data_IF_424392756990
#
_entry.id   IF_424392756990
#
_cell.length_a   1.000
_cell.length_b   1.000
_cell.length_c   1.000
_cell.angle_alpha   90.00
_cell.angle_beta   90.00
_cell.angle_gamma   90.00
#
_symmetry.space_group_name_H-M   'P 1'
#
loop_
_entity.id
_entity.type
_entity.pdbx_description
1 polymer ?
#
# COMPACT_ATOMS: atom_id res chain seq x y z
N UNK A 1 -60.50 -8.69 -34.28
CA UNK A 1 -60.57 -6.80 -34.46
C UNK A 1 -59.68 -6.21 -33.43
N UNK A 2 -58.50 -5.63 -34.46
CA UNK A 2 -57.93 -4.45 -33.41
C UNK A 2 -57.01 -4.64 -32.96
N UNK A 3 -55.53 -4.88 -33.16
CA UNK A 3 -53.86 -4.18 -33.09
C UNK A 3 -53.90 -3.65 -32.32
N UNK A 4 -53.09 -3.16 -30.97
CA UNK A 4 -52.18 -2.07 -31.00
C UNK A 4 -50.81 -2.45 -30.40
N UNK A 5 -50.10 -2.28 -31.37
CA UNK A 5 -49.05 -2.88 -31.40
C UNK A 5 -47.97 -1.72 -30.17
N UNK A 6 -47.56 -1.13 -29.33
CA UNK A 6 -47.44 0.04 -28.66
C UNK A 6 -45.86 -0.64 -28.49
N UNK A 7 -44.99 -0.63 -29.50
CA UNK A 7 -43.37 -0.42 -29.45
C UNK A 7 -42.60 0.71 -28.10
N UNK A 8 -42.04 0.08 -26.77
CA UNK A 8 -41.77 1.12 -25.76
C UNK A 8 -40.53 0.86 -26.11
N UNK A 9 -39.60 2.00 -27.16
CA UNK A 9 -38.78 2.57 -27.09
C UNK A 9 -37.92 2.57 -25.63
N UNK A 10 -37.17 1.31 -25.68
CA UNK A 10 -36.05 1.19 -24.87
C UNK A 10 -35.09 2.41 -25.51
N UNK A 11 -35.09 3.61 -24.96
CA UNK A 11 -33.85 4.72 -24.68
C UNK A 11 -32.81 4.65 -23.95
N UNK A 12 -31.97 3.97 -24.37
CA UNK A 12 -30.56 3.40 -23.98
C UNK A 12 -29.49 4.71 -23.93
N UNK A 13 -30.14 5.86 -22.80
CA UNK A 13 -29.89 6.89 -22.32
C UNK A 13 -28.62 6.97 -21.49
N UNK A 14 -27.75 6.21 -21.46
CA UNK A 14 -26.43 5.50 -21.34
C UNK A 14 -24.94 6.33 -21.97
N UNK A 15 -25.20 7.18 -22.70
CA UNK A 15 -24.25 7.66 -23.02
C UNK A 15 -23.29 8.17 -22.27
N UNK A 16 -22.57 7.86 -21.48
CA UNK A 16 -21.04 8.87 -20.82
C UNK A 16 -20.52 9.81 -21.74
N UNK A 17 -21.08 10.93 -21.58
CA UNK A 17 -20.35 12.07 -22.13
C UNK A 17 -18.71 12.11 -22.60
N UNK A 18 -17.95 12.14 -23.38
CA UNK A 18 -16.35 12.21 -22.81
C UNK A 18 -16.08 13.43 -21.99
N UNK A 19 -15.53 13.12 -20.92
CA UNK A 19 -14.81 14.09 -20.25
C UNK A 19 -14.20 14.83 -21.21
N UNK A 20 -14.28 16.24 -20.72
CA UNK A 20 -13.31 17.51 -21.35
C UNK A 20 -11.81 17.66 -20.66
N UNK A 21 -10.97 18.09 -21.03
CA UNK A 21 -9.59 18.16 -20.79
C UNK A 21 -9.55 19.05 -19.47
N UNK A 22 -10.33 19.78 -19.52
CA UNK A 22 -10.69 20.82 -18.27
C UNK A 22 -11.18 19.95 -17.15
N UNK A 23 -12.06 18.95 -17.11
CA UNK A 23 -12.70 18.32 -16.13
C UNK A 23 -11.20 17.14 -15.67
N UNK A 24 -10.77 16.62 -16.33
CA UNK A 24 -9.49 15.61 -16.30
C UNK A 24 -8.41 16.77 -15.18
N UNK A 25 -8.15 17.57 -16.11
CA UNK A 25 -7.35 18.14 -15.16
C UNK A 25 -7.12 18.88 -13.54
N UNK A 26 -8.80 18.93 -13.36
CA UNK A 26 -9.49 19.37 -12.02
C UNK A 26 -9.80 18.16 -11.37
N UNK A 27 -10.18 16.90 -11.95
CA UNK A 27 -9.71 15.69 -10.86
C UNK A 27 -8.15 15.18 -10.65
N UNK A 28 -7.26 15.85 -11.83
CA UNK A 28 -6.04 15.49 -11.36
C UNK A 28 -5.38 16.22 -9.83
N UNK A 29 -6.12 17.91 -10.14
CA UNK A 29 -5.69 18.28 -9.09
C UNK A 29 -5.87 18.31 -7.90
N UNK A 30 -7.34 17.78 -7.65
CA UNK A 30 -8.18 17.28 -6.34
C UNK A 30 -7.40 16.34 -5.77
N UNK A 31 -6.68 15.12 -7.05
CA UNK A 31 -6.64 13.81 -6.29
C UNK A 31 -5.34 14.32 -5.60
N UNK A 32 -3.96 15.14 -6.53
CA UNK A 32 -3.13 15.72 -5.93
C UNK A 32 -3.19 16.43 -4.46
N UNK A 33 -4.15 17.25 -3.90
CA UNK A 33 -4.31 17.74 -3.12
C UNK A 33 -5.02 16.81 -2.11
N UNK A 34 -5.49 15.63 -2.06
CA UNK A 34 -6.15 14.55 -1.21
C UNK A 34 -4.83 13.91 -0.91
N UNK A 35 -3.79 13.51 -2.03
CA UNK A 35 -2.53 13.31 -1.62
C UNK A 35 -1.81 13.33 -0.77
N UNK A 36 -1.58 15.25 -0.88
CA UNK A 36 -0.72 16.07 -0.15
C UNK A 36 -1.24 16.32 1.18
N UNK A 37 -2.52 16.20 1.41
CA UNK A 37 -3.17 16.65 3.01
C UNK A 37 -2.48 14.85 3.45
N UNK A 38 -3.09 14.19 2.74
CA UNK A 38 -2.80 12.69 3.86
C UNK A 38 -1.79 12.75 3.86
N UNK A 39 -0.55 12.73 3.29
CA UNK A 39 1.05 12.73 3.03
C UNK A 39 1.48 13.68 4.40
N UNK A 40 0.42 14.75 4.41
CA UNK A 40 0.82 16.16 5.66
C UNK A 40 0.58 15.32 6.92
N UNK A 41 -0.51 14.48 7.14
CA UNK A 41 -1.36 13.83 8.16
C UNK A 41 -0.52 13.14 8.57
N UNK A 42 0.15 12.10 7.87
CA UNK A 42 0.92 11.02 7.78
C UNK A 42 2.34 11.48 8.73
N UNK A 43 2.93 12.52 8.32
CA UNK A 43 4.40 13.03 8.80
C UNK A 43 3.96 13.75 10.06
N UNK A 44 2.98 14.26 10.45
CA UNK A 44 2.49 14.71 11.61
C UNK A 44 2.42 13.53 12.80
N UNK A 45 1.32 12.74 12.25
CA UNK A 45 1.30 11.41 13.51
C UNK A 45 2.62 10.91 13.09
N UNK A 46 3.70 10.73 12.45
CA UNK A 46 4.81 10.15 13.07
C UNK A 46 5.34 10.92 14.23
N UNK A 47 5.79 12.25 13.73
CA UNK A 47 6.25 13.18 14.55
C UNK A 47 6.02 13.15 16.04
N UNK A 48 4.20 12.56 16.15
CA UNK A 48 3.73 12.28 17.16
C UNK A 48 3.65 11.37 17.71
N UNK A 49 4.68 10.50 17.76
CA UNK A 49 4.76 9.16 17.73
C UNK A 49 6.44 8.74 18.38
N UNK A 50 7.38 9.82 17.91
CA UNK A 50 8.68 10.39 18.21
C UNK A 50 8.95 9.80 19.31
N UNK A 51 8.15 11.27 20.67
CA UNK A 51 8.65 11.30 21.83
C UNK A 51 7.76 9.84 22.43
N UNK A 52 6.76 9.13 22.18
CA UNK A 52 5.99 7.90 22.81
C UNK A 52 7.53 6.76 22.84
N UNK A 53 7.54 6.79 20.97
CA UNK A 53 9.23 5.47 21.13
C UNK A 53 10.04 6.00 21.88
N UNK A 54 10.70 6.87 22.03
CA UNK A 54 11.88 7.79 23.15
C UNK A 54 11.44 7.56 24.05
N UNK A 55 9.92 7.56 25.17
CA UNK A 55 9.95 7.58 26.20
C UNK A 55 10.25 6.12 26.75
N UNK A 56 9.42 5.05 25.47
CA UNK A 56 9.48 3.85 25.81
C UNK A 56 10.86 2.50 25.67
N UNK A 57 11.53 3.72 24.49
CA UNK A 57 13.50 2.90 24.57
C UNK A 57 14.18 3.52 25.76
N UNK A 58 13.45 4.46 26.54
CA UNK A 58 14.72 5.04 28.13
C UNK A 58 13.80 4.32 29.04
N UNK A 59 12.75 3.43 28.63
CA UNK A 59 12.10 2.99 29.89
C UNK A 59 12.44 1.28 30.19
N UNK A 60 13.41 0.79 28.58
CA UNK A 60 13.48 -0.04 28.65
C UNK A 60 15.27 -0.26 29.71
N UNK A 61 14.94 -1.50 30.70
CA UNK A 61 15.45 -2.43 31.71
C UNK A 61 16.46 -3.39 31.12
N UNK A 62 17.49 -4.08 31.64
CA UNK A 62 18.15 -5.45 31.32
C UNK A 62 16.86 -6.06 31.68
N UNK A 63 16.46 -7.26 31.29
CA UNK A 63 15.33 -8.37 31.07
C UNK A 63 14.04 -8.03 30.87
N UNK A 64 13.90 -6.53 30.69
CA UNK A 64 12.41 -6.11 29.82
C UNK A 64 12.38 -5.48 28.70
N UNK A 65 11.82 -6.19 27.83
CA UNK A 65 11.77 -5.80 26.21
C UNK A 65 11.34 -4.72 26.32
N UNK A 66 11.75 -4.31 25.29
CA UNK A 66 11.47 -2.93 25.09
C UNK A 66 9.70 -3.14 24.34
N UNK A 67 8.43 -2.61 24.66
CA UNK A 67 7.15 -2.82 23.96
C UNK A 67 7.34 -1.86 22.78
N UNK A 68 8.11 -2.15 21.38
CA UNK A 68 8.26 -1.40 20.40
C UNK A 68 7.79 -2.21 19.29
N UNK A 69 7.02 -2.30 17.99
CA UNK A 69 7.26 -3.26 16.93
C UNK A 69 7.92 -2.07 15.74
N UNK A 70 8.24 -2.88 14.62
CA UNK A 70 8.67 -1.97 13.18
C UNK A 70 8.05 -2.59 12.68
N UNK A 71 8.02 -1.59 11.13
CA UNK A 71 6.89 -2.28 9.90
C UNK A 71 8.21 -1.41 8.79
N UNK A 72 8.00 -1.90 7.61
CA UNK A 72 8.99 -1.26 6.29
C UNK A 72 8.17 -2.22 5.41
N UNK A 73 8.75 -2.16 4.04
CA UNK A 73 8.59 -2.04 2.49
C UNK A 73 6.73 -1.39 2.26
N UNK A 74 6.03 -2.05 1.48
CA UNK A 74 5.28 -1.23 0.83
C UNK A 74 4.01 -0.86 1.41
N UNK A 75 4.41 -0.79 2.63
CA UNK A 75 3.40 0.36 3.46
C UNK A 75 3.28 2.00 3.29
N UNK A 76 2.11 2.02 3.82
CA UNK A 76 1.54 4.22 3.66
C UNK A 76 2.79 4.82 4.85
N UNK A 77 2.96 4.56 5.82
CA UNK A 77 3.80 4.51 7.04
C UNK A 77 4.52 3.82 7.80
N UNK A 78 5.99 3.49 7.16
CA UNK A 78 6.88 2.97 7.32
C UNK A 78 7.53 3.08 8.30
N UNK A 79 7.67 2.46 10.03
CA UNK A 79 8.55 3.07 11.58
C UNK A 79 8.10 2.34 12.28
N UNK A 80 8.45 2.75 13.68
CA UNK A 80 8.11 2.11 14.91
C UNK A 80 7.05 2.24 15.35
N UNK A 81 6.38 1.48 15.68
CA UNK A 81 5.26 1.49 17.07
C UNK A 81 5.21 0.90 17.74
N UNK A 82 4.31 1.82 18.95
CA UNK A 82 4.12 0.99 20.59
C UNK A 82 3.53 0.07 20.80
N UNK A 83 4.27 -1.48 21.39
CA UNK A 83 3.50 -2.13 20.87
C UNK A 83 2.09 -2.76 21.97
N UNK A 84 1.00 -2.42 22.10
CA UNK A 84 -0.24 -3.02 23.14
C UNK A 84 -0.09 -4.23 23.19
N UNK A 85 -0.88 -4.32 24.55
CA UNK A 85 -1.37 -5.68 24.82
C UNK A 85 -2.39 -6.18 23.88
N UNK A 86 -1.91 -7.63 22.91
CA UNK A 86 -2.99 -8.29 21.76
C UNK A 86 -2.83 -7.43 21.01
N UNK A 87 -1.61 -7.01 20.30
CA UNK A 87 -1.88 -6.40 19.29
C UNK A 87 -1.22 -7.43 17.71
N UNK A 88 -1.80 -6.93 17.10
CA UNK A 88 -1.97 -8.28 15.82
C UNK A 88 -1.11 -7.50 14.57
N UNK A 89 -0.23 -8.62 13.43
CA UNK A 89 0.20 -8.09 11.82
C UNK A 89 -0.92 -7.26 11.58
N UNK A 90 -2.36 -7.55 11.80
CA UNK A 90 -3.59 -6.57 11.22
C UNK A 90 -3.25 -5.09 11.72
N UNK A 91 -3.56 -5.50 13.18
CA UNK A 91 -3.48 -4.10 13.71
C UNK A 91 -2.62 -2.81 13.63
N UNK A 92 -1.25 -3.74 13.28
CA UNK A 92 0.23 -2.94 12.85
C UNK A 92 -0.06 -2.15 11.37
N UNK A 93 -0.32 -3.31 10.11
CA UNK A 93 -0.72 -2.85 9.51
C UNK A 93 -1.51 -1.25 9.59
N UNK A 94 -2.76 -1.58 9.89
CA UNK A 94 -4.01 -0.57 10.33
C UNK A 94 -3.41 0.79 10.76
N UNK A 95 -2.31 0.69 11.79
CA UNK A 95 -1.57 1.86 12.40
C UNK A 95 -0.49 2.77 11.62
N UNK A 96 -0.38 1.65 10.26
CA UNK A 96 0.98 2.03 9.53
C UNK A 96 0.30 2.64 8.14
N UNK A 97 -1.27 2.96 8.24
CA UNK A 97 -1.94 3.49 7.49
C UNK A 97 -2.62 2.82 6.14
N UNK A 98 -2.15 1.23 6.57
CA UNK A 98 -2.52 0.20 5.56
C UNK A 98 -1.87 -0.04 4.35
N UNK A 99 -1.48 -0.34 3.49
CA UNK A 99 -1.10 -1.46 2.56
C UNK A 99 -0.65 0.01 1.22
N UNK A 100 0.37 0.23 1.00
CA UNK A 100 0.31 0.65 -0.82
C UNK A 100 -0.12 -0.28 -1.52
N UNK A 101 -0.39 0.64 -3.25
CA UNK A 101 -0.97 -0.54 -4.24
C UNK A 101 0.22 -1.59 -4.61
N UNK A 102 0.99 -1.56 -4.20
CA UNK A 102 2.47 -2.18 -4.35
C UNK A 102 2.84 -3.27 -3.59
N UNK A 103 1.84 -3.71 -2.92
CA UNK A 103 2.09 -4.27 -1.55
C UNK A 103 1.77 -5.61 -2.17
N UNK A 104 2.82 -6.73 -1.98
CA UNK A 104 3.17 -7.86 -2.31
C UNK A 104 1.62 -8.88 -1.07
N UNK A 105 0.31 -9.19 -1.58
CA UNK A 105 -0.25 -9.68 -0.74
C UNK A 105 -0.15 -11.00 -0.26
N UNK A 106 0.59 -11.91 -1.10
CA UNK A 106 0.61 -13.01 -0.54
C UNK A 106 1.58 -13.54 0.07
N UNK A 107 2.69 -12.63 0.64
CA UNK A 107 3.95 -13.08 1.13
C UNK A 107 4.54 -11.57 1.98
N UNK A 108 4.79 -11.25 3.14
CA UNK A 108 5.47 -10.47 4.02
C UNK A 108 6.34 -11.60 4.82
N UNK A 109 7.20 -10.53 5.32
CA UNK A 109 8.35 -11.45 6.69
C UNK A 109 8.23 -11.05 7.86
N UNK A 110 7.90 -11.54 8.84
CA UNK A 110 7.85 -11.15 9.95
C UNK A 110 8.99 -12.00 10.87
N UNK A 111 10.33 -10.71 11.41
CA UNK A 111 11.46 -11.11 12.04
C UNK A 111 10.82 -11.14 13.40
N UNK A 112 10.95 -11.94 14.34
CA UNK A 112 10.99 -12.34 15.83
C UNK A 112 11.93 -11.89 16.52
N UNK A 113 12.69 -11.57 17.20
CA UNK A 113 14.02 -11.48 18.52
C UNK A 113 13.31 -12.42 18.98
N UNK A 114 14.13 -13.34 19.44
CA UNK A 114 14.13 -14.25 21.03
C UNK A 114 15.52 -14.64 21.72
N UNK A 115 15.58 -15.14 22.87
CA UNK A 115 16.74 -15.28 23.52
C UNK A 115 16.90 -16.65 23.09
N UNK A 116 18.02 -17.35 23.08
CA UNK A 116 18.49 -18.42 22.80
C UNK A 116 18.88 -19.16 24.06
N UNK A 117 19.24 -20.50 23.88
CA UNK A 117 19.57 -21.32 25.38
C UNK A 117 21.01 -20.43 25.87
N UNK A 118 21.79 -20.20 25.12
CA UNK A 118 23.24 -19.35 26.01
C UNK A 118 23.33 -17.99 25.94
N UNK A 119 22.03 -17.41 26.39
CA UNK A 119 21.21 -15.84 26.45
C UNK A 119 21.74 -15.15 25.23
N UNK A 120 21.89 -15.53 24.07
CA UNK A 120 22.08 -14.75 22.81
C UNK A 120 20.89 -14.43 22.55
N UNK A 121 21.19 -13.46 21.08
CA UNK A 121 19.69 -13.12 20.62
C UNK A 121 19.28 -13.46 19.39
N UNK A 122 18.40 -14.74 19.24
CA UNK A 122 18.21 -15.49 17.60
C UNK A 122 17.41 -14.50 17.29
N UNK A 123 17.38 -14.40 15.74
CA UNK A 123 16.18 -14.24 15.00
C UNK A 123 15.69 -15.22 14.09
N UNK A 124 14.21 -15.19 14.17
CA UNK A 124 12.90 -16.19 13.55
C UNK A 124 12.46 -15.30 12.21
N UNK A 125 12.38 -16.29 11.26
CA UNK A 125 11.63 -15.36 10.04
C UNK A 125 10.91 -16.28 10.28
N UNK A 126 9.42 -15.73 9.53
CA UNK A 126 8.19 -16.62 9.07
C UNK A 126 7.46 -15.19 8.15
N UNK A 127 7.61 -16.53 7.36
CA UNK A 127 6.44 -15.77 5.81
C UNK A 127 4.90 -15.57 6.30
N UNK A 128 4.22 -14.35 6.07
CA UNK A 128 2.67 -14.67 6.28
C UNK A 128 2.25 -13.96 4.93
N UNK A 129 1.08 -14.60 4.80
CA UNK A 129 0.16 -14.58 3.80
C UNK A 129 -0.68 -13.04 4.58
N UNK A 130 -0.61 -11.75 3.47
CA UNK A 130 -1.40 -10.69 4.67
C UNK A 130 -2.89 -10.56 4.06
N UNK A 131 -3.49 -11.24 2.71
CA UNK A 131 -4.92 -11.40 2.65
C UNK A 131 -5.46 -12.00 3.57
N UNK A 132 -4.84 -13.36 4.34
CA UNK A 132 -5.05 -14.04 5.49
C UNK A 132 -5.19 -13.59 6.85
N UNK A 133 -4.11 -12.40 7.21
CA UNK A 133 -3.50 -11.95 8.56
C UNK A 133 -4.82 -10.73 8.63
N UNK A 134 -4.83 -9.77 7.14
CA UNK A 134 -5.77 -9.15 7.52
C UNK A 134 -7.57 -9.16 7.17
N UNK A 135 -7.91 -10.24 7.20
CA UNK A 135 -9.09 -11.12 7.04
C UNK A 135 -9.76 -11.81 8.70
N UNK A 136 -8.61 -11.83 8.74
CA UNK A 136 -8.50 -13.02 10.26
C UNK A 136 -9.38 -12.28 11.01
N UNK A 137 -10.09 -12.75 12.26
CA UNK A 137 -10.77 -12.58 13.69
C UNK A 137 -9.63 -12.49 14.56
N UNK A 138 -8.97 -13.87 14.22
CA UNK A 138 -7.66 -13.57 15.29
C UNK A 138 -6.16 -13.35 14.50
N UNK A 139 -5.59 -13.00 14.11
CA UNK A 139 -4.48 -12.64 13.30
C UNK A 139 -2.99 -12.78 14.24
N UNK A 140 -2.30 -12.86 13.33
CA UNK A 140 -0.69 -13.32 14.69
C UNK A 140 -0.34 -12.01 15.13
N UNK A 141 -0.42 -12.59 16.69
CA UNK A 141 0.09 -11.54 17.59
C UNK A 141 1.63 -11.35 17.31
N UNK A 142 1.26 -10.08 17.68
CA UNK A 142 3.04 -9.31 17.76
C UNK A 142 3.92 -9.69 19.23
N UNK A 143 5.35 -9.26 18.93
CA UNK A 143 5.91 -9.45 20.32
C UNK A 143 6.72 -8.33 20.01
N UNK A 144 6.99 -7.70 21.50
CA UNK A 144 8.42 -6.98 21.88
C UNK A 144 9.49 -7.25 20.55
N UNK A 145 10.18 -6.05 19.50
CA UNK A 145 11.12 -5.76 18.79
C UNK A 145 10.61 -6.63 17.68
N UNK A 146 9.53 -7.31 17.00
CA UNK A 146 8.76 -7.69 15.98
C UNK A 146 9.02 -6.90 15.15
N UNK A 147 9.57 -7.31 13.84
CA UNK A 147 9.83 -6.49 12.11
C UNK A 147 9.21 -7.12 11.42
N UNK A 148 7.93 -6.19 10.77
CA UNK A 148 6.87 -6.73 9.67
C UNK A 148 7.77 -6.10 8.61
N UNK A 149 8.40 -6.81 7.44
CA UNK A 149 8.56 -6.63 6.03
C UNK A 149 7.62 -6.85 5.16
N UNK A 150 6.69 -5.73 4.66
CA UNK A 150 5.84 -6.07 3.53
C UNK A 150 6.26 -5.86 1.98
N UNK A 151 6.94 -7.20 1.70
CA UNK A 151 7.42 -6.86 0.41
C UNK A 151 6.57 -6.27 -1.33
N UNK A 152 7.40 -5.58 -1.63
CA UNK A 152 6.50 -5.08 -3.11
C UNK A 152 6.32 -6.25 -4.39
N UNK A 153 5.43 -5.87 -4.93
CA UNK A 153 5.46 -6.95 -6.06
C UNK A 153 6.58 -6.70 -7.16
N UNK A 154 6.80 -7.88 -7.15
CA UNK A 154 8.13 -7.80 -8.44
C UNK A 154 7.30 -6.57 -10.29
N UNK A 155 8.47 -5.79 -10.56
CA UNK A 155 8.07 -4.93 -11.82
C UNK A 155 7.06 -4.58 -11.38
N UNK A 156 6.54 -3.73 -10.09
CA UNK A 156 5.19 -2.38 -9.86
C UNK A 156 5.43 -1.40 -10.76
N UNK A 157 5.22 -1.39 -11.65
CA UNK A 157 5.15 0.12 -12.59
C UNK A 157 3.84 0.80 -12.67
N UNK A 158 3.41 1.68 -11.64
CA UNK A 158 2.12 2.29 -11.46
C UNK A 158 1.84 2.97 -13.37
N UNK A 159 2.68 3.73 -13.54
CA UNK A 159 2.58 4.29 -14.59
C UNK A 159 2.79 3.78 -16.29
N UNK A 160 2.99 2.28 -16.22
CA UNK A 160 3.08 1.55 -17.89
C UNK A 160 3.29 2.70 -18.76
N UNK A 161 4.13 3.41 -18.42
CA UNK A 161 4.45 4.15 -19.41
C UNK A 161 5.67 4.42 -20.11
N UNK A 162 6.11 4.60 -21.52
CA UNK A 162 7.05 4.38 -22.05
C UNK A 162 7.39 6.40 -23.06
N UNK A 163 8.87 6.48 -22.83
CA UNK A 163 8.31 8.28 -24.02
C UNK A 163 9.17 8.07 -25.04
N UNK A 164 8.69 7.78 -26.28
CA UNK A 164 9.33 7.79 -27.61
C UNK A 164 9.97 9.06 -27.68
N UNK A 165 11.44 9.20 -28.12
CA UNK A 165 11.74 9.92 -28.32
C UNK A 165 12.95 10.31 -30.01
N UNK A 166 13.08 11.34 -30.13
CA UNK A 166 14.08 11.01 -31.67
C UNK A 166 13.26 11.22 -32.87
N UNK A 167 13.60 10.71 -33.80
CA UNK A 167 13.38 10.43 -35.36
C UNK A 167 11.62 9.46 -35.22
N UNK A 168 11.23 10.02 -34.58
CA UNK A 168 9.72 8.96 -34.80
C UNK A 168 8.38 9.58 -34.96
N UNK A 169 7.41 9.32 -35.64
CA UNK A 169 6.71 10.33 -36.24
C UNK A 169 5.82 10.95 -35.06
N UNK A 170 5.51 10.74 -34.41
CA UNK A 170 4.99 11.19 -33.01
C UNK A 170 5.86 10.79 -31.22
N UNK A 171 6.65 11.83 -31.34
CA UNK A 171 7.40 11.98 -30.35
C UNK A 171 6.38 12.40 -28.55
N UNK A 172 6.22 11.42 -27.70
CA UNK A 172 6.10 11.43 -26.41
C UNK A 172 6.10 9.98 -25.57
N UNK A 173 4.76 10.72 -24.47
CA UNK A 173 4.51 9.14 -23.81
C UNK A 173 3.40 8.65 -24.13
N UNK A 174 3.92 8.03 -24.50
CA UNK A 174 2.95 6.36 -24.30
C UNK A 174 2.56 5.43 -23.32
N UNK A 175 1.00 5.33 -22.88
CA UNK A 175 0.67 3.98 -21.80
C UNK A 175 1.03 2.96 -23.06
N UNK A 176 1.27 1.61 -22.03
CA UNK A 176 1.62 0.38 -22.34
C UNK A 176 0.64 -0.53 -21.57
N UNK A 177 0.53 -1.42 -22.33
CA UNK A 177 -0.16 -2.75 -21.36
C UNK A 177 1.13 -3.88 -21.27
N UNK A 178 -0.02 -4.60 -20.29
CA UNK A 178 1.60 -5.61 -19.50
C UNK A 178 1.98 -6.45 -21.23
N UNK A 179 2.94 -6.85 -21.55
CA UNK A 179 3.48 -7.40 -22.52
C UNK A 179 3.64 -7.10 -23.55
N UNK A 180 3.38 -5.78 -23.97
CA UNK A 180 3.08 -4.92 -25.27
C UNK A 180 4.35 -4.64 -25.59
N UNK A 181 4.90 -4.78 -26.96
CA UNK A 181 6.18 -4.62 -27.17
C UNK A 181 6.37 -3.50 -28.39
N UNK A 182 7.61 -2.54 -28.14
CA UNK A 182 7.53 -1.31 -28.61
C UNK A 182 7.40 -1.23 -30.04
N UNK A 183 7.18 -2.27 -30.77
CA UNK A 183 6.49 -2.17 -32.28
C UNK A 183 5.41 -2.00 -32.62
N UNK A 184 4.78 -2.46 -31.06
CA UNK A 184 3.44 -2.48 -31.03
C UNK A 184 2.82 -0.60 -30.99
N UNK A 185 3.44 -0.29 -29.69
CA UNK A 185 3.44 0.86 -29.52
C UNK A 185 3.81 2.04 -30.71
N UNK A 186 4.61 1.79 -31.71
CA UNK A 186 5.12 2.27 -32.86
C UNK A 186 4.21 2.63 -33.87
N UNK A 187 3.44 1.27 -33.92
CA UNK A 187 2.50 1.80 -34.93
C UNK A 187 1.07 1.84 -34.72
N UNK A 188 0.78 2.56 -33.41
CA UNK A 188 -0.21 3.30 -33.14
C UNK A 188 -0.24 4.74 -33.03
#
# INVERSE_FOLDING_TARGET
>A
YVNANEGASFRDDNRVRPRTEAEARADLEEEAKIELEAAYKAVERLALLKPVIRKLKAQARSGEPVEIVSISGAVKLPGEYPLGSKDTVAKLVAAAGGLKDSAHLDSAELRSLYLGPNKNILSRYRDLNLKIELGALSGTALQSRDHLNVKELPDWNPTNAVTLEGEVRFPGNYRIRKDERLSDVIKR
#
